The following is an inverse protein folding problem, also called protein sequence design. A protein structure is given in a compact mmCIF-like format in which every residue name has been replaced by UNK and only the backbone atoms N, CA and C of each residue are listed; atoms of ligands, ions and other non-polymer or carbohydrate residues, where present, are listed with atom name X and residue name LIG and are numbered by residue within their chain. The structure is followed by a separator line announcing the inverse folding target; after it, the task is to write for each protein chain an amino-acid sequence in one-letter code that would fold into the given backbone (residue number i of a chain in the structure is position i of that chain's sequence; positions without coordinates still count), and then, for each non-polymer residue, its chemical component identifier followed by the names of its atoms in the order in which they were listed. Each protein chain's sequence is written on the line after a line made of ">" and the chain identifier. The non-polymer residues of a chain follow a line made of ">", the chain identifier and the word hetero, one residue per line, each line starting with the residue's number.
data_IF_069057620928
#
_entry.id   IF_069057620928
#
_cell.length_a   1.000
_cell.length_b   1.000
_cell.length_c   1.000
_cell.angle_alpha   90.00
_cell.angle_beta   90.00
_cell.angle_gamma   90.00
#
_symmetry.space_group_name_H-M   'P 1'
#
loop_
_entity.id
_entity.type
_entity.pdbx_description
1 polymer ?
#
# COMPACT_ATOMS: atom_id res chain seq x y z
N UNK A 1 -7.05 -11.96 -16.17
CA UNK A 1 -6.31 -12.40 -14.38
C UNK A 1 -4.60 -11.70 -14.51
N UNK A 2 -4.33 -10.52 -14.75
CA UNK A 2 -3.09 -10.10 -14.72
C UNK A 2 -2.60 -8.82 -14.88
N UNK A 3 -4.11 -8.12 -14.68
CA UNK A 3 -3.56 -6.79 -14.98
C UNK A 3 -3.13 -5.45 -14.34
N UNK A 4 -3.30 -6.15 -12.77
CA UNK A 4 -3.02 -4.78 -11.22
C UNK A 4 -2.70 -5.46 -10.30
N UNK A 5 -1.85 -6.68 -10.87
CA UNK A 5 -0.95 -7.12 -9.73
C UNK A 5 -0.82 -6.77 -8.34
N UNK A 6 -0.15 -6.14 -7.80
CA UNK A 6 -0.04 -4.81 -6.60
C UNK A 6 -1.35 -4.38 -6.11
N UNK A 7 -2.43 -4.39 -6.83
CA UNK A 7 -3.64 -4.06 -5.99
C UNK A 7 -4.76 -4.97 -5.75
N UNK A 8 -4.36 -5.97 -6.81
CA UNK A 8 -5.20 -7.15 -6.70
C UNK A 8 -4.75 -8.32 -6.14
N UNK A 9 -3.24 -7.85 -5.48
CA UNK A 9 -2.95 -8.84 -4.30
C UNK A 9 -2.71 -8.62 -2.88
N UNK A 10 -3.50 -7.24 -3.16
CA UNK A 10 -3.38 -6.58 -1.60
C UNK A 10 -4.89 -6.97 -1.02
N UNK A 11 -5.80 -7.05 -1.91
CA UNK A 11 -7.32 -7.76 -1.69
C UNK A 11 -7.58 -9.08 -1.80
N UNK A 12 -6.50 -9.69 -2.35
CA UNK A 12 -6.78 -11.18 -2.20
C UNK A 12 -6.15 -11.94 -1.60
N UNK A 13 -5.61 -10.96 -0.44
CA UNK A 13 -4.76 -12.05 0.59
C UNK A 13 -4.83 -10.77 1.56
N UNK A 14 -5.70 -9.84 1.94
CA UNK A 14 -6.34 -9.57 3.30
C UNK A 14 -6.67 -10.53 3.99
N UNK A 15 -8.30 -11.52 3.47
CA UNK A 15 -8.52 -12.46 4.08
C UNK A 15 -7.62 -13.27 4.84
N UNK A 16 -6.45 -13.36 4.79
CA UNK A 16 -5.39 -14.04 5.26
C UNK A 16 -4.20 -13.74 5.85
N UNK A 17 -3.88 -12.59 6.03
CA UNK A 17 -2.89 -11.67 6.74
C UNK A 17 -2.66 -11.61 7.61
N UNK A 18 -1.30 -11.89 7.84
CA UNK A 18 -1.15 -11.77 9.22
C UNK A 18 -1.47 -13.19 10.13
N UNK A 19 -1.61 -14.28 9.75
CA UNK A 19 -2.20 -15.31 10.36
C UNK A 19 -0.50 -15.96 10.41
N UNK A 20 0.04 -15.54 11.65
CA UNK A 20 1.71 -15.88 11.94
C UNK A 20 2.03 -17.63 12.28
N UNK A 21 0.84 -18.47 13.03
CA UNK A 21 0.75 -20.20 12.89
C UNK A 21 0.68 -20.38 12.03
N UNK A 22 1.85 -21.26 11.74
CA UNK A 22 2.33 -22.21 10.45
C UNK A 22 1.35 -23.17 10.11
N UNK A 23 1.30 -23.86 11.45
CA UNK A 23 -0.17 -24.94 11.73
C UNK A 23 -1.85 -24.90 11.17
N UNK A 24 -1.70 -23.70 11.44
CA UNK A 24 -3.44 -22.65 11.62
C UNK A 24 -3.15 -22.62 10.43
N UNK A 25 -2.13 -21.48 9.56
CA UNK A 25 -2.12 -21.64 8.39
C UNK A 25 -2.24 -22.69 7.05
N UNK A 26 -0.99 -23.49 7.49
CA UNK A 26 -1.43 -25.08 6.88
C UNK A 26 -3.15 -25.55 6.74
N UNK A 27 -3.47 -25.75 8.10
CA UNK A 27 -5.19 -26.29 8.03
C UNK A 27 -5.96 -25.37 7.12
N UNK A 28 -5.87 -24.01 7.19
CA UNK A 28 -6.63 -23.59 6.45
C UNK A 28 -6.44 -23.39 4.97
N UNK A 29 -4.60 -23.95 4.39
CA UNK A 29 -4.47 -23.77 2.83
C UNK A 29 -4.88 -25.56 2.60
N UNK A 30 -5.14 -26.31 3.42
CA UNK A 30 -6.07 -27.63 3.14
C UNK A 30 -7.20 -27.62 2.48
N UNK A 31 -7.85 -26.72 3.23
CA UNK A 31 -9.27 -26.70 3.08
C UNK A 31 -9.58 -26.35 1.61
N UNK A 32 -8.44 -25.29 1.09
CA UNK A 32 -9.02 -24.31 -0.26
C UNK A 32 -7.56 -24.58 -0.62
N UNK A 33 -6.84 -24.82 -2.00
CA UNK A 33 -5.97 -24.42 -2.49
C UNK A 33 -5.51 -23.29 -3.18
N UNK A 34 -6.70 -22.39 -3.21
CA UNK A 34 -6.62 -21.38 -3.87
C UNK A 34 -7.18 -20.01 -3.00
N UNK A 35 -6.20 -19.66 -2.27
CA UNK A 35 -6.61 -18.79 -1.23
C UNK A 35 -6.60 -17.21 -1.07
N UNK A 36 -6.83 -17.26 -2.26
CA UNK A 36 -7.22 -15.41 -3.18
C UNK A 36 -8.31 -15.37 -3.15
N UNK A 37 -9.20 -14.49 -2.25
CA UNK A 37 -10.26 -13.52 -1.92
C UNK A 37 -11.10 -14.57 -1.38
N UNK A 38 -10.44 -15.21 -0.40
CA UNK A 38 -11.66 -16.32 0.69
C UNK A 38 -13.07 -15.41 1.29
N UNK A 39 -13.71 -16.19 1.01
CA UNK A 39 -15.02 -15.52 1.56
C UNK A 39 -15.49 -15.53 3.08
N UNK A 40 -14.65 -16.38 3.90
CA UNK A 40 -14.26 -16.28 5.29
C UNK A 40 -13.15 -15.53 5.54
N UNK A 41 -13.04 -14.39 5.79
CA UNK A 41 -11.68 -13.82 6.52
C UNK A 41 -10.97 -14.65 7.65
N UNK A 42 -9.40 -15.53 7.87
CA UNK A 42 -9.09 -16.17 8.66
C UNK A 42 -7.95 -14.83 9.16
N UNK A 43 -7.68 -13.81 9.26
CA UNK A 43 -7.06 -12.13 9.62
C UNK A 43 -7.42 -12.74 10.94
N UNK A 44 -6.40 -12.62 11.75
CA UNK A 44 -6.67 -12.50 13.63
C UNK A 44 -6.92 -11.18 13.64
N UNK A 45 -6.87 -10.21 12.96
CA UNK A 45 -6.54 -8.38 13.33
C UNK A 45 -7.79 -7.79 12.88
N UNK A 46 -8.38 -7.90 11.94
CA UNK A 46 -9.00 -6.89 11.60
C UNK A 46 -10.20 -7.58 10.09
N UNK A 47 -11.67 -6.79 10.10
CA UNK A 47 -12.00 -7.72 9.07
C UNK A 47 -12.40 -6.53 8.10
N UNK A 48 -12.19 -6.52 6.76
CA UNK A 48 -13.46 -6.38 5.94
C UNK A 48 -13.81 -6.51 4.34
N UNK A 49 -14.55 -6.04 3.76
CA UNK A 49 -15.43 -6.94 2.76
C UNK A 49 -14.04 -7.39 1.64
N UNK A 50 -14.38 -9.35 1.67
CA UNK A 50 -13.12 -9.61 0.48
C UNK A 50 -13.54 -8.88 -0.96
N UNK A 51 -12.05 -8.48 -1.20
CA UNK A 51 -12.35 -7.78 -2.56
C UNK A 51 -11.88 -6.18 -2.39
N UNK A 52 -12.06 -5.67 -1.05
CA UNK A 52 -11.55 -4.85 -0.65
C UNK A 52 -10.35 -4.17 -0.62
N UNK A 53 -9.17 -3.47 -0.49
CA UNK A 53 -8.16 -3.47 0.16
C UNK A 53 -7.75 -3.87 1.28
N UNK A 54 -6.27 -3.51 1.81
CA UNK A 54 -5.84 -3.61 3.07
C UNK A 54 -5.12 -2.20 2.84
N UNK A 55 -4.70 -1.55 4.18
CA UNK A 55 -4.15 -0.38 4.19
C UNK A 55 -2.68 -0.12 3.26
N UNK A 56 -2.31 -1.59 3.15
CA UNK A 56 -0.88 -1.14 2.18
C UNK A 56 -1.42 -0.90 0.81
N UNK A 57 -2.57 -1.88 0.37
CA UNK A 57 -3.11 -1.51 -1.07
C UNK A 57 -3.82 0.31 -1.21
N UNK A 58 -4.21 0.53 -0.12
CA UNK A 58 -4.58 1.74 0.08
C UNK A 58 -3.85 2.97 -0.07
N UNK A 59 -2.11 2.82 0.37
CA UNK A 59 -1.73 3.60 0.61
C UNK A 59 -0.60 3.63 -1.46
N UNK A 60 -0.79 2.41 -1.45
CA UNK A 60 -0.20 2.54 -2.80
C UNK A 60 -1.25 3.61 -3.90
N UNK A 61 -2.98 2.90 -3.52
CA UNK A 61 -3.64 4.21 -4.42
C UNK A 61 -3.06 5.35 -4.18
N UNK A 62 -3.18 5.80 -2.87
CA UNK A 62 -3.10 7.09 -2.25
C UNK A 62 -1.84 8.06 -3.17
N UNK A 63 -0.75 7.02 -3.34
CA UNK A 63 0.29 7.11 -4.17
C UNK A 63 0.48 7.46 -5.39
N UNK A 64 -0.70 6.29 -6.29
CA UNK A 64 -0.83 6.34 -7.61
C UNK A 64 -1.73 7.65 -7.75
N UNK A 65 -2.44 7.51 -7.03
CA UNK A 65 -3.41 8.94 -7.60
C UNK A 65 -2.91 10.30 -6.98
N UNK A 66 -1.81 10.84 -6.31
CA UNK A 66 -0.80 12.05 -6.13
C UNK A 66 -0.27 12.06 -7.37
N UNK A 67 0.64 10.79 -7.89
CA UNK A 67 1.53 10.61 -9.13
C UNK A 67 0.59 11.18 -10.66
N UNK A 68 -0.48 10.68 -10.25
CA UNK A 68 -1.32 11.04 -12.10
C UNK A 68 -1.91 12.23 -11.99
N UNK A 69 -2.41 12.97 -11.21
CA UNK A 69 -2.66 14.09 -11.30
C UNK A 69 -1.94 14.87 -10.56
N UNK A 70 -0.64 15.09 -10.22
CA UNK A 70 0.62 16.38 -10.58
C UNK A 70 1.65 15.82 -11.63
N UNK A 71 1.03 14.85 -12.24
CA UNK A 71 2.27 14.49 -13.15
C UNK A 71 3.64 14.42 -12.89
N UNK A 72 3.99 13.52 -11.62
CA UNK A 72 5.02 13.08 -10.94
C UNK A 72 4.75 13.56 -9.56
N UNK A 73 6.15 13.20 -8.72
CA UNK A 73 6.02 13.27 -7.07
C UNK A 73 5.66 14.62 -6.78
N UNK A 74 5.02 14.92 -5.80
CA UNK A 74 4.44 16.08 -5.29
C UNK A 74 4.55 15.45 -3.75
N UNK A 75 5.80 15.68 -2.93
CA UNK A 75 5.29 15.19 -1.70
C UNK A 75 4.48 16.10 -0.96
N UNK A 76 4.04 17.33 -1.21
CA UNK A 76 3.16 17.96 -0.21
C UNK A 76 1.64 17.41 -1.09
N UNK A 77 1.44 17.23 -2.11
CA UNK A 77 0.33 16.68 -2.33
C UNK A 77 -0.07 15.38 -2.23
N UNK A 78 1.23 14.39 -1.59
CA UNK A 78 1.02 13.06 -1.28
C UNK A 78 0.77 13.41 0.12
N UNK A 79 1.33 14.12 1.08
CA UNK A 79 0.92 14.39 2.70
C UNK A 79 -0.33 14.56 2.53
N UNK A 80 -1.14 15.92 1.62
CA UNK A 80 -2.33 16.34 1.95
C UNK A 80 -3.07 14.97 1.58
N UNK A 81 -3.12 14.34 0.14
CA UNK A 81 -4.07 13.10 0.13
C UNK A 81 -3.65 11.59 1.16
N UNK A 82 -2.49 11.40 1.76
CA UNK A 82 -2.45 11.13 2.48
C UNK A 82 -3.18 11.12 4.35
N UNK A 83 -3.14 12.57 4.42
CA UNK A 83 -3.74 13.15 5.89
C UNK A 83 -5.43 12.74 5.58
N UNK A 84 -5.96 13.18 4.24
CA UNK A 84 -7.33 13.10 3.44
C UNK A 84 -7.40 11.69 3.88
N UNK A 85 -7.14 10.61 3.18
CA UNK A 85 -7.29 9.11 3.06
C UNK A 85 -7.65 8.31 4.40
N UNK A 86 -6.33 9.03 5.36
CA UNK A 86 -5.95 8.07 6.53
C UNK A 86 -6.70 8.84 7.97
N UNK A 87 -6.85 10.27 7.61
CA UNK A 87 -6.98 10.95 8.93
C UNK A 87 -7.95 11.32 9.65
N UNK A 88 -8.27 12.18 10.40
CA UNK A 88 -9.76 12.41 10.84
C UNK A 88 -10.94 12.73 9.69
N UNK A 89 -11.83 11.67 10.43
CA UNK A 89 -13.39 11.61 9.46
C UNK A 89 -13.10 10.72 8.25
N UNK A 90 -12.25 9.95 8.25
CA UNK A 90 -12.26 8.58 7.06
C UNK A 90 -12.49 7.35 7.50
N UNK A 91 -12.32 6.35 7.14
CA UNK A 91 -13.20 4.90 7.48
C UNK A 91 -12.16 4.78 8.14
N UNK A 92 -10.63 5.37 8.23
CA UNK A 92 -9.65 4.75 9.38
C UNK A 92 -9.85 5.10 10.99
N UNK A 93 -10.83 6.73 10.41
CA UNK A 93 -10.73 6.96 12.30
C UNK A 93 -11.39 6.25 13.11
N UNK A 94 -11.05 5.35 13.87
CA UNK A 94 -11.83 4.71 14.37
C UNK A 94 -11.08 4.57 15.72
N UNK A 95 -11.67 4.05 17.10
CA UNK A 95 -11.05 4.05 18.48
C UNK A 95 -9.60 3.51 18.55
N UNK A 96 -9.99 2.37 18.17
CA UNK A 96 -8.96 1.43 17.98
C UNK A 96 -7.68 1.45 16.91
N UNK A 97 -8.06 2.66 15.61
CA UNK A 97 -7.19 3.41 15.37
C UNK A 97 -6.48 4.62 15.19
N UNK A 98 -7.26 4.98 16.65
CA UNK A 98 -6.47 6.45 16.75
C UNK A 98 -5.07 6.28 17.39
N UNK A 99 -4.65 7.31 16.66
CA UNK A 99 -2.87 7.69 16.55
C UNK A 99 -2.60 7.70 18.36
N UNK A 100 -3.12 8.74 19.37
CA UNK A 100 -2.85 8.60 20.33
C UNK A 100 -3.68 8.10 21.38
N UNK A 101 -4.30 6.77 21.15
CA UNK A 101 -4.74 5.44 22.04
C UNK A 101 -3.33 5.04 23.15
N UNK A 102 -3.51 5.12 24.05
CA UNK A 102 -2.86 4.77 25.15
C UNK A 102 -2.59 3.22 24.87
N UNK A 103 -1.45 3.03 24.78
CA UNK A 103 -0.81 1.55 24.57
C UNK A 103 -0.93 0.56 25.94
N UNK A 104 -0.87 1.46 27.18
CA UNK A 104 -1.05 0.52 28.55
C UNK A 104 -2.32 0.21 28.76
N UNK A 105 -3.52 1.12 27.91
CA UNK A 105 -4.75 0.78 28.40
C UNK A 105 -5.48 -0.46 27.88
N UNK A 106 -6.34 -0.92 28.39
CA UNK A 106 -6.98 -2.18 27.57
C UNK A 106 -6.85 -2.62 26.45
N UNK A 107 -6.63 -3.89 26.27
CA UNK A 107 -6.40 -4.39 24.89
C UNK A 107 -7.28 -4.15 23.58
N UNK A 108 -7.44 -3.53 22.77
CA UNK A 108 -9.05 -3.93 21.24
C UNK A 108 -8.96 -5.69 21.67
N UNK A 109 -10.58 -5.77 21.96
CA UNK A 109 -10.79 -7.00 21.28
C UNK A 109 -10.53 -7.41 19.80
N UNK A 110 -10.27 -8.75 19.19
CA UNK A 110 -9.54 -8.59 17.63
C UNK A 110 -9.89 -10.21 16.98
N UNK A 111 -10.60 -9.88 16.05
CA UNK A 111 -10.43 -8.77 15.32
C UNK A 111 -11.39 -7.95 15.40
N UNK A 112 -10.84 -6.57 14.85
CA UNK A 112 -11.46 -5.72 15.11
C UNK A 112 -12.61 -5.32 13.04
N UNK A 113 -13.61 -4.65 13.71
CA UNK A 113 -14.70 -4.73 12.63
C UNK A 113 -14.07 -3.37 11.62
N UNK A 114 -14.06 -2.89 10.44
CA UNK A 114 -13.31 -2.34 9.08
C UNK A 114 -11.43 -2.05 9.45
N UNK A 115 -10.91 -1.34 8.67
CA UNK A 115 -9.72 -1.09 8.45
C UNK A 115 -8.83 -1.09 9.32
N UNK A 116 -7.88 -1.76 9.06
CA UNK A 116 -6.24 -1.34 10.02
C UNK A 116 -5.47 0.00 10.02
N UNK A 117 -5.62 0.68 11.06
CA UNK A 117 -4.04 1.60 10.56
C UNK A 117 -2.87 1.43 11.02
N UNK A 118 -1.81 0.88 9.98
CA UNK A 118 -0.65 0.91 10.27
C UNK A 118 0.21 1.93 11.26
N UNK A 119 1.10 1.33 11.98
CA UNK A 119 1.49 2.07 12.89
C UNK A 119 2.50 3.40 12.29
N UNK A 120 3.05 3.48 11.00
CA UNK A 120 3.74 4.68 10.27
C UNK A 120 3.05 5.74 9.98
N UNK A 121 1.47 5.15 9.84
CA UNK A 121 0.79 5.64 9.04
C UNK A 121 -0.04 6.53 10.70
N UNK A 122 -0.31 5.74 11.81
CA UNK A 122 -0.51 6.93 13.02
C UNK A 122 0.32 8.06 13.44
N UNK A 123 1.64 7.57 13.32
CA UNK A 123 2.85 8.43 13.54
C UNK A 123 3.10 9.53 12.76
N UNK A 124 2.94 9.30 11.40
CA UNK A 124 2.31 10.26 10.19
C UNK A 124 1.31 11.55 10.53
N UNK A 125 0.20 11.01 11.21
CA UNK A 125 -0.67 11.69 11.70
C UNK A 125 -0.28 12.51 12.96
N UNK A 126 0.25 12.01 13.62
CA UNK A 126 1.10 12.97 14.91
C UNK A 126 1.55 13.96 14.70
N UNK A 127 3.02 13.63 13.30
CA UNK A 127 3.92 14.51 13.38
C UNK A 127 2.82 15.88 12.34
N UNK A 128 1.93 15.37 11.70
CA UNK A 128 1.32 16.32 10.43
C UNK A 128 1.13 17.26 12.01
N UNK A 129 -0.01 16.63 13.11
CA UNK A 129 -0.55 17.85 14.07
C UNK A 129 -0.07 18.67 14.67
N UNK A 130 1.26 17.65 14.67
CA UNK A 130 2.74 18.70 15.35
C UNK A 130 3.74 19.93 14.52
N UNK A 131 3.07 19.97 13.42
CA UNK A 131 3.90 20.61 12.27
C UNK A 131 5.03 20.40 11.49
N UNK A 132 5.71 19.34 11.93
CA UNK A 132 6.74 18.65 11.80
C UNK A 132 6.62 18.62 10.08
N UNK A 133 8.27 19.27 9.49
CA UNK A 133 8.38 19.01 8.14
C UNK A 133 8.30 17.93 7.41
N UNK A 134 9.60 17.13 8.04
CA UNK A 134 9.75 15.67 7.82
C UNK A 134 8.63 14.47 9.22
N UNK A 135 7.36 13.66 8.25
CA UNK A 135 6.26 13.22 8.49
C UNK A 135 6.84 12.02 8.64
N UNK A 136 7.37 11.25 8.31
CA UNK A 136 7.83 9.78 8.42
C UNK A 136 7.77 9.37 9.85
N UNK A 137 7.61 7.95 10.20
CA UNK A 137 7.73 7.58 11.26
C UNK A 137 9.48 7.07 11.47
N UNK A 138 10.01 7.28 12.68
CA UNK A 138 11.52 7.12 12.56
C UNK A 138 11.84 5.76 13.13
N UNK A 139 10.81 5.37 13.50
CA UNK A 139 11.58 3.85 14.13
C UNK A 139 9.82 2.63 13.67
N UNK A 140 9.60 3.03 12.76
CA UNK A 140 8.83 1.87 11.82
C UNK A 140 9.65 1.25 10.95
N UNK A 141 9.98 0.20 11.01
CA UNK A 141 10.72 -0.62 9.85
C UNK A 141 9.80 -1.91 9.57
N UNK A 142 8.69 -1.41 9.01
CA UNK A 142 7.50 -2.51 8.46
C UNK A 142 8.06 -2.69 7.03
N UNK A 143 7.33 -3.44 6.18
CA UNK A 143 7.41 -3.67 5.28
C UNK A 143 6.73 -2.66 4.08
N UNK A 144 5.68 -1.58 4.83
CA UNK A 144 5.18 -0.98 4.27
C UNK A 144 5.16 -0.09 2.84
N UNK A 145 6.50 0.52 3.14
CA UNK A 145 7.16 0.75 1.74
C UNK A 145 7.27 0.23 0.60
N UNK A 146 8.17 -1.42 0.81
CA UNK A 146 8.02 -2.21 -0.37
C UNK A 146 6.41 -2.67 -0.80
N UNK A 147 5.37 -2.72 -0.31
CA UNK A 147 4.03 -3.08 -0.37
C UNK A 147 3.38 -1.77 -1.64
N UNK A 148 3.73 -0.68 -1.21
CA UNK A 148 3.11 0.55 -2.39
C UNK A 148 4.34 1.22 -3.27
N UNK A 149 5.70 0.60 -3.34
CA UNK A 149 6.85 0.96 -4.29
C UNK A 149 5.88 0.80 -6.17
N UNK A 150 5.50 0.30 -6.31
CA UNK A 150 4.87 -0.03 -7.74
C UNK A 150 4.40 1.16 -8.52
N UNK A 151 3.65 1.68 -7.97
CA UNK A 151 2.90 2.91 -9.02
C UNK A 151 4.43 3.75 -9.09
N UNK A 152 5.23 4.42 -8.21
CA UNK A 152 6.56 5.05 -8.28
C UNK A 152 7.42 5.02 -8.84
N UNK A 153 8.06 3.18 -8.40
CA UNK A 153 8.77 2.81 -9.57
C UNK A 153 7.97 2.63 -11.40
N UNK A 154 6.94 1.95 -11.55
CA UNK A 154 6.34 2.40 -12.61
C UNK A 154 6.34 3.93 -12.96
N UNK A 155 6.09 5.08 -12.68
CA UNK A 155 5.96 5.81 -13.23
C UNK A 155 7.37 6.63 -13.68
N UNK A 156 8.39 6.31 -12.61
CA UNK A 156 10.22 6.38 -12.70
C UNK A 156 10.73 5.64 -13.79
N UNK A 157 10.39 4.50 -14.70
CA UNK A 157 10.80 3.70 -15.02
C UNK A 157 12.02 3.85 -15.91
N UNK A 158 13.05 3.64 -16.08
CA UNK A 158 14.41 4.10 -16.59
C UNK A 158 14.76 5.55 -16.39
N UNK A 159 14.13 6.24 -15.86
CA UNK A 159 14.34 7.67 -15.20
C UNK A 159 15.82 7.33 -14.21
N UNK A 160 16.84 8.43 -14.31
CA UNK A 160 18.04 8.00 -13.66
C UNK A 160 18.05 8.35 -11.77
N UNK A 161 17.03 9.22 -11.27
CA UNK A 161 16.44 9.83 -10.24
C UNK A 161 15.23 9.27 -9.47
N UNK A 162 14.82 7.56 -10.70
CA UNK A 162 14.00 7.02 -9.91
C UNK A 162 14.11 6.47 -8.52
N UNK A 163 15.35 6.07 -7.97
CA UNK A 163 15.56 5.47 -6.63
C UNK A 163 14.90 6.83 -5.59
N UNK A 164 15.54 7.96 -6.20
CA UNK A 164 15.76 9.31 -5.51
C UNK A 164 14.04 9.36 -5.33
N UNK A 165 13.17 9.47 -6.13
CA UNK A 165 11.84 9.77 -5.70
C UNK A 165 10.97 8.92 -5.31
N UNK A 166 11.47 7.32 -5.30
CA UNK A 166 10.83 6.02 -4.16
C UNK A 166 11.44 6.79 -2.75
N UNK A 167 12.63 7.30 -2.37
CA UNK A 167 13.04 7.33 -1.24
C UNK A 167 12.36 8.71 -0.71
N UNK A 168 11.93 9.54 -1.72
CA UNK A 168 11.02 10.91 -1.21
C UNK A 168 9.45 10.46 -0.61
N UNK A 169 9.08 10.08 -1.72
CA UNK A 169 8.17 8.82 -1.47
C UNK A 169 8.06 8.72 -0.19
N UNK A 170 8.60 7.51 0.28
CA UNK A 170 8.54 6.34 1.62
C UNK A 170 8.80 7.42 2.39
N UNK A 171 9.68 8.21 2.37
CA UNK A 171 9.73 9.05 3.84
C UNK A 171 8.56 9.83 4.15
N UNK A 172 7.39 10.04 3.12
CA UNK A 172 6.29 10.68 4.00
C UNK A 172 5.87 10.38 5.13
N UNK A 173 6.08 8.67 5.13
CA UNK A 173 5.24 7.57 6.38
C UNK A 173 6.14 7.08 7.13
N UNK A 174 7.31 6.53 6.15
CA UNK A 174 8.66 5.67 7.03
C UNK A 174 9.62 6.53 7.14
N UNK A 175 10.17 6.97 7.77
CA UNK A 175 11.57 7.64 8.14
C UNK A 175 12.51 7.30 8.65
N UNK A 176 12.90 5.82 8.43
CA UNK A 176 13.59 5.48 8.61
C UNK A 176 14.72 4.39 8.00
N UNK A 177 16.30 4.40 7.68
CA UNK A 177 16.95 4.16 7.21
C UNK A 177 16.92 2.63 6.75
N UNK A 178 16.93 1.95 7.94
CA UNK A 178 16.63 0.53 7.20
C UNK A 178 15.77 -0.05 5.92
N UNK A 179 14.24 0.44 6.58
CA UNK A 179 13.24 0.05 5.55
C UNK A 179 13.12 1.25 4.71
N UNK A 180 13.79 2.19 4.24
CA UNK A 180 14.13 2.93 3.06
C UNK A 180 14.95 2.18 2.41
N UNK A 181 16.00 1.33 3.02
CA UNK A 181 17.13 0.76 2.29
C UNK A 181 16.94 -0.03 1.26
N UNK A 182 16.00 -1.25 2.45
CA UNK A 182 15.11 -2.43 1.89
C UNK A 182 14.33 -2.04 0.46
N UNK A 183 13.64 -0.91 1.36
CA UNK A 183 12.59 -0.42 -0.17
C UNK A 183 13.25 -0.31 -1.48
N UNK A 184 14.92 0.61 -1.29
CA UNK A 184 15.49 0.77 -2.87
C UNK A 184 15.70 -0.50 -3.51
N UNK A 185 16.36 -1.03 -2.31
CA UNK A 185 16.61 -2.66 -2.64
C UNK A 185 15.54 -3.28 -3.74
N UNK A 186 14.09 -3.49 -3.20
CA UNK A 186 12.76 -3.74 -3.56
C UNK A 186 13.38 -3.34 -5.74
N UNK A 187 12.69 -1.72 -5.24
CA UNK A 187 12.47 -0.92 -6.54
C UNK A 187 13.92 -1.21 -7.53
N UNK A 188 14.76 -1.29 -6.94
CA UNK A 188 16.01 -1.96 -8.22
C UNK A 188 16.01 -3.26 -8.66
N UNK A 189 15.37 -4.16 -8.11
CA UNK A 189 14.76 -5.65 -8.78
C UNK A 189 13.61 -5.68 -9.56
N UNK A 190 12.20 -4.35 -9.19
CA UNK A 190 11.34 -4.75 -10.18
C UNK A 190 11.67 -3.34 -11.05
N UNK A 191 12.76 -2.95 -11.43
CA UNK A 191 12.86 -1.78 -12.35
C UNK A 191 12.93 -2.52 -14.18
N UNK A 192 11.61 -1.92 -14.74
CA UNK A 192 11.37 -2.65 -16.20
C UNK A 192 12.80 -2.13 -16.98
N UNK A 193 13.44 -3.47 -17.78
CA UNK A 193 14.43 -3.27 -18.40
C UNK A 193 14.53 -2.45 -19.79
N UNK A 194 13.05 -1.78 -19.98
CA UNK A 194 12.67 -1.23 -21.06
C UNK A 194 12.28 0.37 -20.94
N UNK A 195 12.35 1.13 -21.49
CA UNK A 195 11.23 2.28 -21.67
C UNK A 195 9.96 2.14 -21.59
N UNK A 196 9.37 1.98 -20.78
CA UNK A 196 7.58 2.10 -20.81
C UNK A 196 6.88 3.49 -21.24
N UNK A 197 6.33 2.93 -22.40
CA UNK A 197 5.50 4.34 -22.88
C UNK A 197 4.19 5.25 -21.78
N UNK A 198 4.66 6.05 -21.11
CA UNK A 198 3.56 6.31 -20.32
C UNK A 198 2.40 7.08 -21.01
N UNK A 199 2.29 7.27 -22.53
CA UNK A 199 1.25 8.02 -23.00
C UNK A 199 -0.02 6.79 -23.20
N UNK A 200 0.52 5.74 -23.05
CA UNK A 200 -0.91 4.16 -23.41
C UNK A 200 -1.08 4.34 -22.04
N UNK A 201 -0.60 4.76 -20.94
CA UNK A 201 -1.28 4.30 -19.12
C UNK A 201 -2.61 5.46 -19.61
N UNK A 202 -2.09 6.89 -19.61
CA UNK A 202 -3.39 7.62 -19.86
C UNK A 202 -4.36 7.71 -20.68
N UNK A 203 -3.97 7.61 -21.97
CA UNK A 203 -5.26 7.43 -23.17
C UNK A 203 -6.26 6.26 -22.55
N UNK A 204 -5.17 5.16 -21.91
CA UNK A 204 -6.36 4.35 -21.18
C UNK A 204 -7.39 4.51 -20.27
N UNK A 205 -6.55 5.42 -19.16
CA UNK A 205 -8.07 5.73 -18.16
C UNK A 205 -8.99 6.51 -18.90
N UNK A 206 -8.72 7.73 -19.48
CA UNK A 206 -9.48 8.59 -20.43
C UNK A 206 -10.79 7.62 -21.59
N UNK A 207 -10.85 6.74 -21.50
CA UNK A 207 -10.95 6.21 -23.06
C UNK A 207 -12.04 4.60 -23.04
N UNK A 208 -12.17 4.09 -21.85
CA UNK A 208 -12.52 3.08 -22.02
C UNK A 208 -13.87 2.51 -20.76
N UNK A 209 -15.03 3.25 -20.59
CA UNK A 209 -15.92 2.19 -21.25
C UNK A 209 -16.62 1.10 -21.98
N UNK A 210 -15.50 -0.46 -21.97
CA UNK A 210 -15.97 -1.18 -22.85
C UNK A 210 -14.79 -2.48 -22.60
N UNK A 211 -14.31 -2.79 -21.55
CA UNK A 211 -14.21 -4.64 -21.71
C UNK A 211 -13.16 -5.26 -22.95
N UNK A 212 -12.63 -4.34 -23.73
CA UNK A 212 -11.70 -4.90 -25.18
C UNK A 212 -10.69 -4.45 -25.09
N UNK A 213 -9.53 -4.67 -24.41
CA UNK A 213 -7.53 -4.78 -25.07
C UNK A 213 -6.99 -4.75 -23.75
N UNK A 214 -7.08 -5.94 -23.27
CA UNK A 214 -6.74 -6.39 -21.45
C UNK A 214 -5.63 -7.24 -21.62
N UNK A 215 -4.56 -7.31 -21.97
CA UNK A 215 -4.39 -8.78 -22.81
C UNK A 215 -2.52 -8.79 -23.37
N UNK A 216 -1.81 -7.46 -23.12
CA UNK A 216 -0.52 -7.14 -23.81
C UNK A 216 0.50 -7.20 -23.07
N UNK A 217 0.10 -7.11 -21.26
CA UNK A 217 1.30 -6.67 -20.39
C UNK A 217 2.12 -8.46 -19.55
N UNK A 218 1.05 -9.46 -19.99
CA UNK A 218 1.67 -10.77 -19.18
C UNK A 218 2.52 -11.68 -20.44
N UNK A 219 3.07 -11.07 -21.48
CA UNK A 219 3.68 -11.85 -21.90
C UNK A 219 5.10 -12.16 -21.91
N UNK A 220 5.46 -11.60 -20.94
CA UNK A 220 7.35 -11.13 -20.80
C UNK A 220 8.00 -11.78 -19.44
N UNK A 221 7.09 -12.42 -18.85
CA UNK A 221 7.43 -13.05 -17.21
C UNK A 221 7.23 -14.57 -17.18
N UNK A 222 7.47 -14.85 -18.43
CA UNK A 222 7.76 -16.71 -18.38
C UNK A 222 9.16 -16.93 -17.76
#
# INVERSE_FOLDING_TARGET
>A
LYENCTCDSSAAAQPLHWVYDLQKLKGILAQDPNPEFRSESANPFYRRQTGQQSCYGDQAYVLLESLSECGGLNVDDLKQRTLKFFGPGSEYDTPVNDPYRDRNGPRPQLPIEGPWRQASLKSFLKNVDAGKEETGCETDCQIDGIAKLAPIVAFYAGQPDMLEKVEQAIRVTQNNDECVAETLAAARSVRPRAPFDYLSLLSRVEGSVSTRLWGLVCVQVA
#
